data_IF_409209131610
#
_entry.id   IF_409209131610
#
_cell.length_a   1.000
_cell.length_b   1.000
_cell.length_c   1.000
_cell.angle_alpha   90.00
_cell.angle_beta   90.00
_cell.angle_gamma   90.00
#
_symmetry.space_group_name_H-M   'P 1'
#
loop_
_entity.id
_entity.type
_entity.pdbx_description
1 polymer ?
#
# COMPACT_ATOMS: atom_id res chain seq x y z
N UNK A 1 -0.71 -27.27 -16.69
CA UNK A 1 -1.54 -26.05 -17.01
C UNK A 1 -0.09 -25.13 -16.65
N UNK A 2 0.01 -24.57 -17.71
CA UNK A 2 1.49 -23.48 -17.64
C UNK A 2 0.51 -22.40 -16.73
N UNK A 3 2.16 -22.12 -15.87
CA UNK A 3 1.92 -20.99 -15.10
C UNK A 3 2.00 -19.56 -16.26
N UNK A 4 1.28 -18.59 -16.12
CA UNK A 4 1.06 -17.19 -16.73
C UNK A 4 2.24 -16.46 -16.05
N UNK A 5 3.48 -16.36 -16.35
CA UNK A 5 4.64 -15.17 -15.76
C UNK A 5 4.62 -14.12 -16.77
N UNK A 6 3.61 -13.62 -16.35
CA UNK A 6 3.74 -12.37 -16.47
C UNK A 6 4.93 -11.53 -16.76
N UNK A 7 6.09 -11.46 -17.72
CA UNK A 7 7.09 -11.02 -18.38
C UNK A 7 6.44 -8.93 -18.04
N UNK A 8 7.30 -8.44 -17.21
CA UNK A 8 7.25 -6.94 -17.02
C UNK A 8 8.29 -6.59 -18.30
N UNK A 9 7.82 -6.53 -19.60
CA UNK A 9 8.02 -6.26 -21.05
C UNK A 9 8.44 -4.40 -20.16
N UNK A 10 8.88 -4.04 -20.17
CA UNK A 10 8.74 -2.68 -20.51
C UNK A 10 8.09 -1.73 -21.62
N UNK A 11 7.73 -0.68 -21.60
CA UNK A 11 6.68 -0.41 -22.45
C UNK A 11 7.88 0.79 -23.52
N UNK A 12 7.48 0.47 -24.75
CA UNK A 12 8.13 0.99 -25.69
C UNK A 12 8.24 2.46 -25.93
N UNK A 13 8.94 3.23 -25.31
CA UNK A 13 8.86 4.99 -25.10
C UNK A 13 7.85 5.63 -24.41
N UNK A 14 7.80 4.36 -22.91
CA UNK A 14 7.46 5.52 -21.51
C UNK A 14 8.49 6.67 -21.32
N UNK A 15 7.55 7.33 -20.37
CA UNK A 15 8.19 8.77 -19.79
C UNK A 15 8.68 8.66 -18.92
N UNK A 16 10.43 9.43 -18.92
CA UNK A 16 10.68 9.31 -17.79
C UNK A 16 10.32 10.45 -16.71
N UNK A 17 10.56 10.20 -15.98
CA UNK A 17 9.98 10.90 -14.27
C UNK A 17 11.10 11.26 -13.30
N UNK A 18 11.63 12.28 -12.86
CA UNK A 18 12.54 12.06 -12.21
C UNK A 18 12.53 13.30 -10.71
N UNK A 19 12.47 12.52 -9.80
CA UNK A 19 12.19 12.85 -8.00
C UNK A 19 13.81 13.38 -7.52
N UNK A 20 13.63 14.03 -6.74
CA UNK A 20 14.40 14.58 -5.51
C UNK A 20 14.01 12.99 -4.78
N UNK A 21 15.23 12.87 -4.31
CA UNK A 21 15.37 11.37 -3.60
C UNK A 21 14.77 11.55 -1.79
N UNK A 22 15.17 13.09 -1.10
CA UNK A 22 14.33 13.04 -0.03
C UNK A 22 13.15 14.06 -0.03
N UNK A 23 13.32 15.25 -0.88
CA UNK A 23 11.83 16.72 -0.50
C UNK A 23 11.04 15.95 -1.39
N UNK A 24 11.19 15.26 -2.61
CA UNK A 24 9.73 14.57 -3.24
C UNK A 24 9.21 12.98 -2.76
N UNK A 25 9.74 12.57 -1.62
CA UNK A 25 9.02 11.42 -1.20
C UNK A 25 8.37 11.85 -0.21
N UNK A 26 6.55 11.47 -0.58
CA UNK A 26 5.68 11.31 0.72
C UNK A 26 5.74 10.26 1.68
N UNK A 27 5.46 10.59 2.78
CA UNK A 27 5.15 9.46 3.95
C UNK A 27 4.09 9.67 4.70
N UNK A 28 3.47 8.56 4.57
CA UNK A 28 2.48 8.69 5.68
C UNK A 28 2.14 7.55 6.61
N UNK A 29 2.60 7.79 8.21
CA UNK A 29 2.82 6.86 9.00
C UNK A 29 1.41 6.61 10.16
N UNK A 30 1.32 5.57 10.31
CA UNK A 30 0.70 4.94 11.73
C UNK A 30 1.47 4.89 13.18
N UNK A 31 1.01 5.59 13.78
CA UNK A 31 1.81 5.78 15.22
C UNK A 31 1.21 4.81 15.82
N UNK A 32 2.26 4.55 17.31
CA UNK A 32 1.63 3.66 18.46
C UNK A 32 0.25 4.56 19.15
N UNK A 33 -0.26 4.13 19.98
CA UNK A 33 -1.19 5.24 20.95
C UNK A 33 -0.64 6.16 21.43
N UNK A 34 0.37 6.00 22.37
CA UNK A 34 0.98 7.45 23.00
C UNK A 34 2.10 8.07 21.85
N UNK A 35 1.74 7.53 20.49
CA UNK A 35 2.48 8.13 19.83
C UNK A 35 3.88 8.34 19.11
N UNK A 36 4.55 7.56 20.10
CA UNK A 36 6.28 8.02 20.17
C UNK A 36 6.61 6.78 19.08
N UNK A 37 5.86 5.90 18.78
CA UNK A 37 6.72 4.87 17.79
C UNK A 37 6.24 4.61 16.55
N UNK A 38 6.54 4.55 14.68
CA UNK A 38 5.85 4.56 14.48
C UNK A 38 5.69 2.92 13.77
N UNK A 39 4.07 2.16 13.67
CA UNK A 39 3.88 1.13 13.41
C UNK A 39 4.02 0.74 12.27
N UNK A 40 3.56 1.62 11.66
CA UNK A 40 3.61 0.99 10.29
C UNK A 40 4.02 3.13 9.43
N UNK A 41 4.43 2.38 7.66
CA UNK A 41 5.00 3.90 7.23
C UNK A 41 4.19 3.28 5.41
N UNK A 42 3.94 3.68 4.83
CA UNK A 42 3.81 4.04 3.42
C UNK A 42 4.21 4.99 2.97
N UNK A 43 5.25 4.94 2.42
CA UNK A 43 6.15 5.53 1.13
C UNK A 43 6.39 6.18 0.28
N UNK A 44 6.78 6.74 -0.63
CA UNK A 44 6.58 6.87 -2.15
C UNK A 44 6.85 8.17 -3.07
N UNK A 45 7.09 8.27 -3.79
CA UNK A 45 7.22 9.40 -5.07
C UNK A 45 5.60 9.71 -5.05
N UNK A 46 5.47 8.90 -6.39
CA UNK A 46 4.40 8.91 -7.22
C UNK A 46 3.16 7.96 -6.53
N UNK A 47 2.04 8.76 -5.06
CA UNK A 47 1.77 7.90 -4.24
C UNK A 47 0.10 8.06 -4.88
N UNK A 48 -0.29 7.60 -6.50
CA UNK A 48 -1.28 7.63 -6.54
C UNK A 48 -2.66 7.01 -5.97
N UNK A 49 -4.32 7.97 -5.56
CA UNK A 49 -5.10 7.49 -4.65
C UNK A 49 -6.44 8.02 -5.53
N UNK A 50 -7.00 7.13 -6.32
CA UNK A 50 -7.93 7.13 -6.59
C UNK A 50 -9.24 7.10 -6.10
N UNK A 51 -10.14 7.52 -6.31
CA UNK A 51 -11.74 7.73 -5.42
C UNK A 51 -12.90 7.21 -6.61
N UNK A 52 -13.23 5.87 -6.48
CA UNK A 52 -14.78 6.00 -7.27
C UNK A 52 -16.05 6.24 -7.15
N UNK A 53 -15.80 8.28 -7.36
CA UNK A 53 -17.26 8.61 -7.09
C UNK A 53 -18.51 8.23 -7.61
N UNK A 54 -18.34 7.31 -8.69
CA UNK A 54 -19.82 6.83 -9.49
C UNK A 54 -20.31 5.76 -8.03
N UNK A 55 -19.74 5.16 -6.94
CA UNK A 55 -19.52 4.50 -6.02
C UNK A 55 -20.16 5.23 -4.92
N UNK A 56 -18.70 5.83 -4.63
CA UNK A 56 -18.83 6.61 -3.24
C UNK A 56 -19.28 7.30 -3.15
N UNK A 57 -21.11 7.76 -2.13
CA UNK A 57 -21.83 8.53 -2.86
C UNK A 57 -22.59 9.20 -1.30
N UNK A 58 -22.49 8.30 -0.42
CA UNK A 58 -22.96 8.47 0.77
C UNK A 58 -21.57 8.45 2.42
N UNK A 59 -21.90 9.01 3.07
CA UNK A 59 -21.02 8.96 4.78
C UNK A 59 -21.39 7.55 4.40
N UNK A 60 -22.10 6.45 4.65
CA UNK A 60 -22.30 4.99 4.48
C UNK A 60 -21.15 3.84 3.83
N UNK A 61 -21.20 4.74 2.55
CA UNK A 61 -20.64 4.29 1.51
C UNK A 61 -18.74 4.52 1.99
N UNK A 62 -18.96 5.33 2.32
CA UNK A 62 -17.53 6.40 3.06
C UNK A 62 -17.24 4.99 4.37
N UNK A 63 -17.50 4.84 5.34
CA UNK A 63 -17.47 4.33 6.30
C UNK A 63 -17.57 2.64 5.85
N UNK A 64 -17.78 1.95 5.06
CA UNK A 64 -17.96 0.42 3.79
C UNK A 64 -16.47 0.75 3.64
N UNK A 65 -16.34 1.77 2.85
CA UNK A 65 -14.81 1.84 2.01
C UNK A 65 -13.92 1.65 3.28
N UNK A 66 -14.09 2.50 4.26
CA UNK A 66 -13.00 2.68 5.50
C UNK A 66 -12.65 0.89 6.00
N UNK A 67 -14.23 0.47 6.04
CA UNK A 67 -14.09 -1.10 6.88
C UNK A 67 -12.92 -2.16 5.94
N UNK A 68 -13.30 -2.01 4.09
CA UNK A 68 -12.82 -2.92 3.20
C UNK A 68 -11.12 -2.53 3.60
N UNK A 69 -10.75 -1.31 3.48
CA UNK A 69 -9.22 -0.77 4.15
C UNK A 69 -8.58 -1.55 4.93
N UNK A 70 -9.50 -1.09 5.82
CA UNK A 70 -9.33 -2.02 7.47
C UNK A 70 -8.64 -3.99 7.17
N UNK A 71 -9.66 -4.36 6.78
CA UNK A 71 -9.77 -5.94 5.93
C UNK A 71 -8.10 -6.04 5.13
N UNK A 72 -8.15 -5.34 4.74
CA UNK A 72 -7.23 -5.63 3.08
C UNK A 72 -5.81 -5.26 3.83
N UNK A 73 -5.71 -4.40 4.65
CA UNK A 73 -4.64 -3.58 5.64
C UNK A 73 -4.28 -4.95 6.59
N UNK A 74 -5.13 -5.33 7.73
CA UNK A 74 -4.91 -6.37 8.30
C UNK A 74 -4.35 -7.71 7.75
N UNK A 75 -4.87 -7.72 6.72
CA UNK A 75 -4.14 -9.16 5.68
C UNK A 75 -2.85 -8.86 5.56
N UNK A 76 -2.46 -8.06 5.10
CA UNK A 76 -1.07 -7.43 4.76
C UNK A 76 -0.34 -7.86 5.81
N UNK A 77 -0.87 -6.95 7.07
CA UNK A 77 -0.05 -7.10 8.25
C UNK A 77 0.15 -8.65 8.89
N UNK A 78 -0.81 -9.10 8.80
CA UNK A 78 -0.94 -10.44 8.93
C UNK A 78 0.22 -11.74 8.62
N UNK A 79 0.02 -11.31 6.86
CA UNK A 79 0.47 -11.91 6.07
C UNK A 79 2.43 -11.66 6.21
N UNK A 80 2.68 -10.40 6.41
CA UNK A 80 3.89 -9.75 6.89
C UNK A 80 4.73 -10.61 8.25
N UNK A 81 3.72 -10.80 9.50
CA UNK A 81 4.24 -11.47 10.29
C UNK A 81 4.26 -12.31 10.58
N UNK A 82 3.36 -13.15 9.56
CA UNK A 82 3.08 -15.09 9.89
C UNK A 82 4.20 -15.20 9.06
N UNK A 83 4.64 -14.70 8.06
CA UNK A 83 5.98 -14.85 6.55
C UNK A 83 6.92 -14.73 7.83
N UNK A 84 7.75 -13.70 8.42
CA UNK A 84 8.65 -13.24 9.51
C UNK A 84 8.48 -15.02 11.09
N UNK A 85 7.83 -15.45 10.84
CA UNK A 85 8.12 -16.39 12.35
C UNK A 85 7.95 -17.96 11.36
N UNK A 86 7.95 -17.88 9.71
CA UNK A 86 8.37 -18.95 9.22
C UNK A 86 9.97 -19.33 8.92
N UNK A 87 10.42 -17.83 8.92
CA UNK A 87 11.69 -17.96 8.46
C UNK A 87 12.67 -17.83 9.49
N UNK A 88 12.33 -17.72 11.18
CA UNK A 88 12.94 -17.97 11.84
C UNK A 88 13.30 -19.06 12.63
N UNK A 89 12.66 -19.89 12.11
CA UNK A 89 12.78 -22.00 12.59
C UNK A 89 13.96 -22.61 11.57
N UNK A 90 14.45 -22.08 10.90
CA UNK A 90 15.21 -22.95 9.60
C UNK A 90 17.09 -22.65 10.01
#
# INVERSE_FOLDING_TARGET
MAEDNKTNTPLENEPEVVFNSQSDRRFFSVKSEDGNETMMEISGYDLDVRFNRNVIKTVQDVESLLDGIKDLFRKIIMEDLIGDDNSNHQ
#
